data_IF_500595300685
#
_entry.id   IF_500595300685
#
_cell.length_a   1.000
_cell.length_b   1.000
_cell.length_c   1.000
_cell.angle_alpha   90.00
_cell.angle_beta   90.00
_cell.angle_gamma   90.00
#
_symmetry.space_group_name_H-M   'P 1'
#
loop_
_entity.id
_entity.type
_entity.pdbx_description
1 polymer ?
#
# COMPACT_ATOMS: atom_id res chain seq x y z
N UNK A 1 16.54 -15.71 -9.33
CA UNK A 1 17.32 -14.48 -8.69
C UNK A 1 16.55 -13.99 -7.66
N UNK A 2 17.49 -13.38 -6.99
CA UNK A 2 16.54 -12.79 -5.42
C UNK A 2 16.31 -11.36 -5.92
N UNK A 3 15.37 -10.56 -5.46
CA UNK A 3 15.20 -9.24 -5.75
C UNK A 3 15.86 -8.89 -4.48
N UNK A 4 16.49 -7.70 -5.01
CA UNK A 4 17.69 -6.78 -4.32
C UNK A 4 16.95 -5.70 -4.28
N UNK A 5 17.11 -4.68 -3.11
CA UNK A 5 16.44 -3.39 -3.43
C UNK A 5 17.00 -2.23 -4.03
N UNK A 6 16.51 -1.45 -5.16
CA UNK A 6 17.38 -0.85 -6.05
C UNK A 6 18.14 0.50 -4.95
N UNK A 7 19.26 1.03 -5.81
CA UNK A 7 19.93 2.23 -4.59
C UNK A 7 18.70 3.41 -4.79
N UNK A 8 18.30 3.87 -5.50
CA UNK A 8 17.26 4.91 -5.52
C UNK A 8 16.17 4.59 -4.43
N UNK A 9 15.86 3.45 -4.06
CA UNK A 9 14.89 3.50 -2.95
C UNK A 9 14.89 3.51 -1.84
N UNK A 10 16.66 3.35 -1.19
CA UNK A 10 17.36 3.08 0.14
C UNK A 10 17.15 4.80 0.69
N UNK A 11 16.86 5.72 -0.21
CA UNK A 11 16.41 6.97 0.77
C UNK A 11 15.17 7.30 0.83
N UNK A 12 14.19 5.98 0.91
CA UNK A 12 12.97 6.20 1.68
C UNK A 12 13.03 5.28 2.76
N UNK A 13 13.91 4.17 3.00
CA UNK A 13 14.06 3.56 4.06
C UNK A 13 13.65 4.23 5.29
N UNK A 14 13.33 3.69 5.76
CA UNK A 14 13.32 4.52 7.77
C UNK A 14 11.77 5.45 7.94
N UNK A 15 11.40 6.03 6.84
CA UNK A 15 10.55 7.00 6.32
C UNK A 15 9.52 6.38 6.20
N UNK A 16 9.28 5.90 4.95
CA UNK A 16 8.36 5.49 3.93
C UNK A 16 8.71 3.61 3.85
N UNK A 17 9.40 3.66 3.49
CA UNK A 17 9.32 1.89 3.59
C UNK A 17 10.01 1.55 5.03
N UNK A 18 10.44 -0.01 5.57
CA UNK A 18 10.66 -0.43 6.39
C UNK A 18 12.89 -0.50 6.19
N UNK A 19 13.37 -0.68 6.72
CA UNK A 19 15.27 -1.07 6.83
C UNK A 19 14.96 -1.70 5.40
N UNK A 20 16.07 -1.80 4.93
CA UNK A 20 16.11 -2.29 3.48
C UNK A 20 16.77 -4.29 3.68
N UNK A 21 17.09 -4.03 4.73
CA UNK A 21 17.03 -6.01 4.91
C UNK A 21 15.93 -6.28 4.88
N UNK A 22 14.91 -5.99 5.64
CA UNK A 22 13.60 -6.09 6.17
C UNK A 22 12.93 -6.63 4.67
N UNK A 23 12.86 -4.83 3.66
CA UNK A 23 12.09 -5.08 2.68
C UNK A 23 12.53 -5.84 1.79
N UNK A 24 13.92 -6.38 1.53
CA UNK A 24 14.38 -7.75 0.94
C UNK A 24 13.84 -8.94 1.30
N UNK A 25 14.01 -8.95 2.41
CA UNK A 25 13.28 -10.24 3.25
C UNK A 25 12.07 -10.49 2.86
N UNK A 26 11.11 -9.13 2.77
CA UNK A 26 9.89 -9.49 2.45
C UNK A 26 9.36 -9.86 1.03
N UNK A 27 10.05 -9.40 0.31
CA UNK A 27 9.88 -9.08 -1.45
C UNK A 27 10.37 -10.59 -1.58
N UNK A 28 11.32 -11.28 -1.22
CA UNK A 28 11.68 -12.93 -1.29
C UNK A 28 11.57 -13.85 -0.16
N UNK A 29 10.60 -13.96 0.91
CA UNK A 29 9.73 -14.97 1.93
C UNK A 29 8.83 -15.88 1.09
N UNK A 30 7.73 -15.14 0.53
CA UNK A 30 6.46 -16.30 0.45
C UNK A 30 6.21 -16.11 -1.10
N UNK A 31 6.11 -15.33 -1.64
CA UNK A 31 6.49 -14.90 -3.10
C UNK A 31 7.36 -14.01 -4.09
N UNK A 32 7.19 -13.84 -5.08
CA UNK A 32 8.20 -13.54 -5.49
C UNK A 32 7.78 -11.94 -5.87
N UNK A 33 8.75 -11.24 -6.54
CA UNK A 33 8.30 -9.87 -6.42
C UNK A 33 7.50 -9.47 -7.80
N UNK A 34 6.84 -10.46 -8.76
CA UNK A 34 5.78 -10.38 -9.53
C UNK A 34 4.60 -10.40 -8.95
N UNK A 35 4.46 -11.06 -7.91
CA UNK A 35 3.37 -11.03 -7.04
C UNK A 35 2.91 -9.98 -6.12
N UNK A 36 3.82 -9.61 -5.59
CA UNK A 36 4.07 -8.66 -4.06
C UNK A 36 3.80 -7.48 -4.66
N UNK A 37 4.73 -6.90 -5.87
CA UNK A 37 4.67 -5.91 -5.92
C UNK A 37 3.16 -5.28 -6.71
N UNK A 38 2.14 -6.12 -7.31
CA UNK A 38 0.83 -6.08 -7.57
C UNK A 38 -0.18 -5.77 -6.39
N UNK A 39 0.00 -6.93 -5.52
CA UNK A 39 -0.68 -6.60 -4.58
C UNK A 39 -0.81 -6.04 -3.61
N UNK A 40 0.50 -5.53 -3.36
CA UNK A 40 0.57 -3.97 -2.57
C UNK A 40 0.48 -2.81 -3.11
N UNK A 41 0.37 -2.51 -4.46
CA UNK A 41 -0.41 -1.19 -5.18
C UNK A 41 -2.33 -1.95 -5.06
N UNK A 42 -2.30 -2.75 -5.25
CA UNK A 42 -3.89 -2.92 -4.76
C UNK A 42 -4.33 -2.40 -3.08
N UNK A 43 -3.27 -2.81 -2.36
CA UNK A 43 -3.51 -2.80 -0.97
C UNK A 43 -3.65 -1.01 -0.61
N UNK A 44 -2.78 -0.08 -1.17
CA UNK A 44 -2.58 1.47 -0.99
C UNK A 44 -3.77 1.65 -2.12
N UNK A 45 -4.37 1.65 -3.13
CA UNK A 45 -5.24 1.70 -3.76
C UNK A 45 -6.52 1.67 -2.91
N UNK A 46 -6.37 0.26 -2.16
CA UNK A 46 -7.74 0.45 -1.52
C UNK A 46 -7.84 1.29 -0.27
N UNK A 47 -6.72 0.97 0.38
CA UNK A 47 -6.74 2.52 1.44
C UNK A 47 -7.13 3.51 1.35
N UNK A 48 -6.14 4.24 -0.04
CA UNK A 48 -6.06 5.08 -0.35
C UNK A 48 -7.82 5.82 -0.73
N UNK A 49 -8.24 4.78 -1.20
CA UNK A 49 -10.06 5.07 -1.26
C UNK A 49 -10.81 4.78 0.14
N UNK A 50 -10.39 4.34 0.52
CA UNK A 50 -11.03 4.03 2.31
C UNK A 50 -10.99 5.42 2.44
N UNK A 51 -9.63 6.04 2.78
CA UNK A 51 -9.18 7.25 3.69
C UNK A 51 -9.91 8.60 2.54
N UNK A 52 -10.27 8.60 1.97
CA UNK A 52 -11.08 9.37 0.98
C UNK A 52 -12.41 9.37 0.65
N UNK A 53 -13.24 8.13 1.41
CA UNK A 53 -14.95 7.87 1.02
C UNK A 53 -14.69 8.37 3.02
N UNK A 54 -14.09 8.25 4.19
CA UNK A 54 -13.95 8.79 5.27
C UNK A 54 -13.89 10.55 5.16
N UNK A 55 -12.70 10.89 4.57
CA UNK A 55 -13.02 12.45 4.28
C UNK A 55 -13.96 12.98 3.55
N UNK A 56 -14.86 12.41 3.03
CA UNK A 56 -16.26 12.88 2.00
C UNK A 56 -17.30 12.85 3.25
N UNK A 57 -17.05 11.42 4.06
CA UNK A 57 -18.50 11.70 4.92
C UNK A 57 -18.12 12.37 6.25
N UNK A 58 -16.67 12.78 6.89
CA UNK A 58 -16.41 13.37 7.70
C UNK A 58 -16.76 15.14 7.06
N UNK A 59 -16.33 15.39 5.85
CA UNK A 59 -16.78 16.93 5.49
C UNK A 59 -18.33 17.32 4.72
N UNK A 60 -19.33 16.12 5.27
CA UNK A 60 -20.54 16.36 4.91
C UNK A 60 -21.00 15.63 3.37
N UNK A 61 -19.85 15.52 2.35
CA UNK A 61 -19.95 15.82 0.97
C UNK A 61 -20.47 14.24 0.56
N UNK A 62 -20.20 13.09 1.72
CA UNK A 62 -20.75 11.56 0.99
C UNK A 62 -22.35 11.39 1.34
N UNK A 63 -23.27 11.79 0.31
CA UNK A 63 -24.28 11.41 0.93
C UNK A 63 -24.31 9.95 0.65
N UNK A 64 -24.89 9.18 1.89
CA UNK A 64 -24.97 7.96 2.21
C UNK A 64 -26.89 7.44 1.91
N UNK A 65 -27.37 7.46 0.67
CA UNK A 65 -28.85 6.96 0.31
C UNK A 65 -29.04 5.78 1.04
N UNK A 66 -29.58 5.92 2.22
CA UNK A 66 -30.43 4.86 3.10
C UNK A 66 -31.24 4.16 2.06
N UNK A 67 -30.72 3.10 1.41
CA UNK A 67 -32.04 2.20 1.04
C UNK A 67 -32.17 1.81 2.09
N UNK A 68 -33.47 1.99 2.63
CA UNK A 68 -34.56 1.23 3.36
C UNK A 68 -34.77 -0.14 3.18
N UNK A 69 -34.21 -0.94 3.34
CA UNK A 69 -35.12 -2.41 3.10
C UNK A 69 -35.90 -2.75 3.78
#
# INVERSE_FOLDING_TARGET
MKWAMPEWMEQFCGTYLYEKNEVERLMNTKTNVLVNAPLSLECVSMESKVRLLEKLYKDGLLTVNHFDC
#
